data_IF_692650829118
#
_entry.id   IF_692650829118
#
_cell.length_a   1.000
_cell.length_b   1.000
_cell.length_c   1.000
_cell.angle_alpha   90.00
_cell.angle_beta   90.00
_cell.angle_gamma   90.00
#
_symmetry.space_group_name_H-M   'P 1'
#
loop_
_entity.id
_entity.type
_entity.pdbx_description
1 polymer ?
#
# COMPACT_ATOMS: atom_id res chain seq x y z
N UNK A 1 36.77 -21.93 -10.61
CA UNK A 1 35.46 -22.37 -10.02
C UNK A 1 35.33 -21.00 -9.40
N UNK A 2 33.99 -20.66 -9.65
CA UNK A 2 32.77 -19.61 -8.95
C UNK A 2 31.65 -20.13 -8.21
N UNK A 3 32.02 -19.68 -7.07
CA UNK A 3 30.94 -20.46 -5.99
C UNK A 3 29.51 -19.93 -6.33
N UNK A 4 28.93 -20.72 -6.52
CA UNK A 4 27.43 -20.90 -7.57
C UNK A 4 26.88 -20.23 -5.63
N UNK A 5 26.32 -19.27 -5.78
CA UNK A 5 25.47 -18.37 -4.33
C UNK A 5 24.11 -19.06 -4.14
N UNK A 6 24.10 -20.40 -3.38
CA UNK A 6 22.64 -20.93 -3.71
C UNK A 6 21.76 -20.52 -2.58
N UNK A 7 20.92 -19.12 -2.75
CA UNK A 7 20.40 -19.33 -1.25
C UNK A 7 19.87 -17.86 -1.20
N UNK A 8 19.13 -17.02 -3.03
CA UNK A 8 18.07 -15.74 -2.87
C UNK A 8 16.88 -16.31 -4.18
N UNK A 9 16.82 -17.82 -4.34
CA UNK A 9 16.31 -17.43 -5.78
C UNK A 9 14.60 -18.11 -5.80
N UNK A 10 14.22 -19.00 -4.94
CA UNK A 10 13.18 -19.89 -5.08
C UNK A 10 11.91 -19.53 -4.13
N UNK A 11 12.20 -18.78 -2.76
CA UNK A 11 11.23 -17.90 -2.51
C UNK A 11 10.39 -16.62 -2.83
N UNK A 12 11.42 -15.88 -3.69
CA UNK A 12 11.24 -14.47 -3.92
C UNK A 12 9.95 -14.90 -5.39
N UNK A 13 9.87 -15.89 -6.09
CA UNK A 13 9.09 -16.00 -7.31
C UNK A 13 8.09 -16.03 -6.60
N UNK A 14 7.31 -16.60 -5.77
CA UNK A 14 6.24 -17.45 -5.30
C UNK A 14 5.68 -16.02 -4.34
N UNK A 15 6.06 -14.80 -3.92
CA UNK A 15 6.20 -13.97 -3.12
C UNK A 15 5.84 -13.16 -4.05
N UNK A 16 6.17 -12.86 -5.17
CA UNK A 16 6.11 -11.81 -6.65
C UNK A 16 4.51 -12.61 -7.50
N UNK A 17 4.48 -13.78 -7.34
CA UNK A 17 3.39 -13.68 -7.99
C UNK A 17 1.79 -13.71 -6.80
N UNK A 18 2.05 -13.87 -5.91
CA UNK A 18 1.16 -13.55 -5.02
C UNK A 18 0.52 -12.07 -4.80
N UNK A 19 2.01 -11.30 -4.70
CA UNK A 19 1.51 -10.25 -4.96
C UNK A 19 0.80 -9.07 -6.34
N UNK A 20 1.13 -10.16 -7.60
CA UNK A 20 0.24 -9.47 -8.65
C UNK A 20 -1.11 -10.11 -8.93
N UNK A 21 -1.55 -11.31 -8.56
CA UNK A 21 -2.49 -11.96 -8.13
C UNK A 21 -3.33 -10.92 -7.17
N UNK A 22 -2.72 -10.77 -5.92
CA UNK A 22 -3.87 -9.85 -5.07
C UNK A 22 -3.86 -8.35 -5.36
N UNK A 23 -2.83 -7.87 -6.75
CA UNK A 23 -2.62 -6.60 -6.79
C UNK A 23 -4.05 -6.17 -8.03
N UNK A 24 -4.23 -7.62 -9.07
CA UNK A 24 -5.44 -7.86 -9.54
C UNK A 24 -7.06 -8.19 -9.10
N UNK A 25 -6.64 -8.84 -8.39
CA UNK A 25 -8.05 -8.63 -6.76
C UNK A 25 -8.43 -7.55 -6.60
N UNK A 26 -7.36 -6.74 -6.03
CA UNK A 26 -7.69 -5.43 -5.63
C UNK A 26 -8.22 -4.34 -6.84
N UNK A 27 -8.20 -4.54 -7.72
CA UNK A 27 -8.32 -3.50 -8.76
C UNK A 27 -9.32 -4.21 -9.50
N UNK A 28 -10.04 -5.69 -9.18
CA UNK A 28 -11.64 -5.61 -9.50
C UNK A 28 -12.36 -5.29 -8.44
N UNK A 29 -11.82 -5.54 -7.12
CA UNK A 29 -12.18 -4.68 -6.19
C UNK A 29 -12.80 -3.43 -5.78
N UNK A 30 -11.81 -2.79 -6.21
CA UNK A 30 -11.69 -1.21 -6.45
C UNK A 30 -12.80 -0.89 -7.96
N UNK A 31 -13.03 -1.66 -8.26
CA UNK A 31 -14.11 -1.23 -9.49
C UNK A 31 -15.39 -1.57 -9.44
N UNK A 32 -15.75 -2.47 -8.37
CA UNK A 32 -16.52 -3.27 -7.83
C UNK A 32 -17.24 -2.52 -6.27
N UNK A 33 -16.35 -1.27 -6.21
CA UNK A 33 -16.20 -0.69 -4.91
C UNK A 33 -16.52 -1.77 -3.58
N UNK A 34 -15.64 -3.03 -3.64
CA UNK A 34 -16.33 -4.07 -2.64
C UNK A 34 -15.41 -3.69 -1.42
N UNK A 35 -15.98 -4.10 -0.14
CA UNK A 35 -15.62 -4.29 1.11
C UNK A 35 -14.22 -4.64 1.77
N UNK A 36 -13.60 -5.74 0.58
CA UNK A 36 -12.49 -6.23 1.09
C UNK A 36 -11.44 -5.88 -0.20
N UNK A 37 -11.27 -4.29 -0.47
CA UNK A 37 -10.29 -3.95 -0.89
C UNK A 37 -9.54 -3.10 -0.20
N UNK A 38 -9.82 -2.90 1.32
CA UNK A 38 -8.78 -2.90 2.23
C UNK A 38 -8.00 -4.08 2.46
N UNK A 39 -8.54 -5.23 2.94
CA UNK A 39 -8.30 -6.50 3.30
C UNK A 39 -7.24 -6.88 2.15
N UNK A 40 -7.21 -6.56 0.47
CA UNK A 40 -6.44 -7.30 -0.09
C UNK A 40 -5.39 -6.13 -0.14
N UNK A 41 -5.17 -4.79 -0.04
CA UNK A 41 -4.30 -3.80 0.18
C UNK A 41 -3.55 -4.06 1.27
N UNK A 42 -4.53 -4.38 2.73
CA UNK A 42 -3.70 -5.25 3.78
C UNK A 42 -2.74 -6.28 3.24
N UNK A 43 -2.87 -7.27 2.71
CA UNK A 43 -2.05 -8.30 2.76
C UNK A 43 -0.82 -7.99 1.11
N UNK A 44 -0.86 -7.34 0.36
CA UNK A 44 -0.07 -6.32 -0.18
C UNK A 44 0.93 -6.35 0.88
N UNK A 45 0.55 -5.32 2.03
CA UNK A 45 1.82 -4.85 2.75
C UNK A 45 1.96 -5.56 3.63
N UNK A 46 1.32 -6.62 3.85
CA UNK A 46 2.27 -7.82 4.67
C UNK A 46 3.21 -8.48 3.92
N UNK A 47 3.11 -8.63 3.11
CA UNK A 47 3.72 -9.29 1.94
C UNK A 47 5.13 -8.87 1.42
N UNK A 48 4.91 -6.92 1.27
CA UNK A 48 5.83 -6.13 0.91
C UNK A 48 6.92 -5.69 2.01
N UNK A 49 6.05 -5.47 3.01
CA UNK A 49 6.79 -4.73 4.46
C UNK A 49 6.67 -6.55 5.50
N UNK A 50 7.90 -6.56 6.04
CA UNK A 50 8.22 -7.46 6.89
C UNK A 50 7.80 -7.19 8.10
N UNK A 51 7.75 -5.78 8.26
CA UNK A 51 7.84 -5.31 9.96
C UNK A 51 6.30 -4.02 9.47
N UNK A 52 5.18 -4.75 8.70
CA UNK A 52 4.31 -4.10 8.53
C UNK A 52 3.73 -3.56 10.25
N UNK A 53 3.61 -5.02 10.76
CA UNK A 53 3.49 -4.93 12.35
C UNK A 53 3.30 -3.71 13.04
N UNK A 54 4.86 -3.70 12.93
CA UNK A 54 5.34 -2.40 14.00
C UNK A 54 4.72 -1.01 13.59
N UNK A 55 4.71 -0.70 12.10
CA UNK A 55 3.68 0.47 11.52
C UNK A 55 2.35 0.42 12.00
N UNK A 56 1.68 -0.23 11.81
CA UNK A 56 0.00 -0.44 12.75
C UNK A 56 0.23 -0.42 13.70
N UNK A 57 0.61 -0.53 14.86
CA UNK A 57 1.06 -0.87 16.13
C UNK A 57 1.04 0.48 16.73
N UNK A 58 1.95 1.88 16.20
CA UNK A 58 1.86 3.34 16.01
C UNK A 58 0.78 3.98 16.16
N UNK A 59 -0.12 3.44 14.68
CA UNK A 59 -1.35 3.95 14.21
C UNK A 59 -1.84 3.61 12.79
N UNK A 60 -2.55 2.51 12.73
CA UNK A 60 -3.47 2.58 11.65
C UNK A 60 -4.02 3.36 10.61
N UNK A 61 -4.41 4.89 11.31
CA UNK A 61 -5.47 5.58 10.54
C UNK A 61 -4.31 6.66 9.28
N UNK A 62 -3.55 6.18 9.87
CA UNK A 62 -2.46 7.30 8.64
C UNK A 62 -2.52 6.43 7.35
N UNK A 63 -2.75 4.91 7.85
CA UNK A 63 -2.19 4.01 6.45
C UNK A 63 -3.60 3.94 5.63
N UNK A 64 -4.61 4.00 6.87
CA UNK A 64 -6.51 3.74 6.26
C UNK A 64 -6.29 5.08 5.37
N UNK A 65 -6.30 6.17 5.85
CA UNK A 65 -6.36 7.45 5.53
C UNK A 65 -5.80 8.07 4.07
N UNK A 66 -4.45 7.86 3.89
CA UNK A 66 -4.03 7.53 2.57
C UNK A 66 -4.22 6.21 1.78
N UNK A 67 -4.44 5.04 2.14
CA UNK A 67 -5.52 4.41 1.31
C UNK A 67 -6.57 5.18 0.60
N UNK A 68 -7.35 5.87 1.45
CA UNK A 68 -8.79 5.89 1.08
C UNK A 68 -8.72 7.19 -0.23
N UNK A 69 -7.21 8.27 0.39
CA UNK A 69 -7.28 9.57 -0.28
C UNK A 69 -6.35 8.73 -1.91
N UNK A 70 -5.89 8.09 -2.02
CA UNK A 70 -5.46 6.90 -2.95
C UNK A 70 -6.29 6.29 -3.59
N UNK A 71 -7.64 5.45 -3.28
CA UNK A 71 -8.88 5.55 -3.82
C UNK A 71 -9.66 6.64 -4.57
N UNK A 72 -9.88 7.41 -3.55
CA UNK A 72 -11.06 8.51 -3.96
C UNK A 72 -10.01 9.82 -5.38
N UNK A 73 -8.98 9.44 -5.00
CA UNK A 73 -8.14 10.38 -6.53
C UNK A 73 -7.87 9.63 -7.92
N UNK A 74 -8.32 8.05 -8.07
CA UNK A 74 -8.50 7.40 -9.29
C UNK A 74 -10.52 8.00 -9.97
N UNK A 75 -11.06 8.60 -9.00
CA UNK A 75 -12.39 9.27 -9.34
C UNK A 75 -12.68 10.46 -9.14
N UNK A 76 -11.39 11.66 -9.09
CA UNK A 76 -11.31 12.99 -8.55
C UNK A 76 -10.53 13.37 -9.58
N UNK A 77 -11.21 14.92 -9.87
CA UNK A 77 -9.92 15.57 -10.82
C UNK A 77 -8.89 16.29 -10.28
N UNK A 78 -8.21 16.81 -10.77
CA UNK A 78 -7.07 17.61 -10.45
C UNK A 78 -6.78 18.72 -8.95
N UNK A 79 -7.81 19.16 -9.52
CA UNK A 79 -8.53 19.96 -7.89
C UNK A 79 -8.81 19.06 -7.06
N UNK A 80 -9.94 18.16 -6.90
CA UNK A 80 -10.36 17.08 -6.12
C UNK A 80 -9.15 16.27 -5.30
N UNK A 81 -7.83 16.10 -6.03
CA UNK A 81 -6.79 15.05 -5.74
C UNK A 81 -5.90 15.68 -4.99
N UNK A 82 -5.98 17.42 -4.90
CA UNK A 82 -5.23 18.33 -4.30
C UNK A 82 -6.02 18.35 -3.37
N UNK A 83 -7.30 18.87 -3.10
CA UNK A 83 -7.62 19.13 -2.12
C UNK A 83 -7.77 17.69 -1.15
N UNK A 84 -7.76 16.55 -1.79
CA UNK A 84 -7.80 15.51 -0.77
C UNK A 84 -6.29 15.05 -0.10
N UNK A 85 -5.12 15.32 -0.81
CA UNK A 85 -4.06 15.35 0.11
C UNK A 85 -3.92 16.64 1.09
N UNK A 86 -4.65 17.66 0.41
CA UNK A 86 -4.10 19.15 1.41
C UNK A 86 -4.86 18.28 3.08
N UNK A 87 -6.40 17.78 3.02
CA UNK A 87 -7.04 17.17 3.92
C UNK A 87 -6.35 15.99 4.85
N UNK A 88 -5.54 15.11 4.13
CA UNK A 88 -4.51 14.51 4.95
C UNK A 88 -3.33 14.87 5.33
N UNK A 89 -3.06 16.52 4.99
CA UNK A 89 -1.77 16.71 5.47
C UNK A 89 -2.01 17.21 6.61
N UNK A 90 -3.34 18.26 6.56
CA UNK A 90 -4.08 18.68 7.47
C UNK A 90 -4.21 17.76 8.23
N UNK A 91 -4.92 16.33 8.70
CA UNK A 91 -5.21 15.55 9.76
C UNK A 91 -3.53 14.48 9.93
N UNK A 92 -2.94 14.74 9.81
CA UNK A 92 -1.71 14.10 9.95
C UNK A 92 -0.11 14.52 10.06
N UNK A 93 0.59 14.60 11.46
CA UNK A 93 1.50 15.75 11.45
C UNK A 93 3.04 14.82 10.40
N UNK A 94 4.08 15.75 10.42
CA UNK A 94 4.60 16.13 9.58
C UNK A 94 5.86 14.57 10.03
N UNK A 95 5.81 14.07 11.52
CA UNK A 95 6.51 12.76 11.99
C UNK A 95 5.60 12.32 11.75
N UNK A 96 4.31 11.70 11.81
CA UNK A 96 3.51 10.59 11.68
C UNK A 96 3.76 9.97 9.87
N UNK A 97 3.86 11.20 8.72
CA UNK A 97 3.91 10.94 7.84
C UNK A 97 5.39 10.53 7.29
N UNK A 98 6.16 11.08 8.00
CA UNK A 98 7.52 10.42 7.35
C UNK A 98 7.94 9.25 8.41
N UNK A 99 7.42 8.82 9.21
CA UNK A 99 7.26 7.51 10.32
C UNK A 99 6.50 6.33 9.34
N UNK A 100 5.14 6.71 8.39
CA UNK A 100 4.88 5.91 7.63
C UNK A 100 5.19 6.01 6.22
N UNK A 101 6.30 6.44 5.51
CA UNK A 101 6.92 6.83 4.31
C UNK A 101 6.48 5.84 3.48
N UNK A 102 7.49 4.62 3.90
CA UNK A 102 7.67 3.49 3.30
C UNK A 102 6.74 2.79 2.86
N UNK A 103 5.43 2.44 4.28
CA UNK A 103 3.74 2.01 4.12
C UNK A 103 3.12 3.08 2.98
N UNK A 104 3.24 4.15 2.91
CA UNK A 104 2.73 5.15 2.33
C UNK A 104 3.24 4.99 0.59
N UNK A 105 4.38 5.17 0.17
CA UNK A 105 4.95 3.92 -0.98
C UNK A 105 4.30 3.21 -1.87
N UNK A 106 4.15 1.96 -0.68
CA UNK A 106 3.76 0.88 -1.40
C UNK A 106 2.06 0.97 -1.40
N UNK A 107 1.23 1.56 -0.78
CA UNK A 107 0.16 2.11 -1.37
C UNK A 107 0.07 2.36 -2.83
N UNK A 108 0.32 4.03 -2.46
CA UNK A 108 0.90 5.09 -3.87
C UNK A 108 1.02 3.49 -5.22
N UNK A 109 2.41 2.73 -4.59
CA UNK A 109 2.42 2.00 -6.14
C UNK A 109 1.57 0.76 -6.20
N UNK A 110 0.46 0.80 -5.66
CA UNK A 110 -0.48 -0.48 -5.55
C UNK A 110 -1.61 0.44 -6.53
N UNK A 111 -2.08 1.12 -5.70
CA UNK A 111 -3.71 1.96 -6.15
C UNK A 111 -3.29 2.71 -7.28
N UNK A 112 -2.02 2.56 -8.34
CA UNK A 112 -1.96 3.10 -10.02
C UNK A 112 -2.61 2.71 -10.59
#
# INVERSE_FOLDING_TARGET
>A
MSPENPRRSRSSRGAAKAVRQTKAKLRENLLTQSPQTWEDMEKILKMRLPNYQEFIAGGPGIIRDWFRVRLSSAMLDENGKEQARKAFQERHSKEEIAGAKDVLAVISQTVQ
#
